data_IF_251243324635
#
_entry.id   IF_251243324635
#
_cell.length_a   1.000
_cell.length_b   1.000
_cell.length_c   1.000
_cell.angle_alpha   90.00
_cell.angle_beta   90.00
_cell.angle_gamma   90.00
#
_symmetry.space_group_name_H-M   'P 1'
#
loop_
_entity.id
_entity.type
_entity.pdbx_description
1 polymer ?
#
# COMPACT_ATOMS: atom_id res chain seq x y z
N UNK A 1 -1.61 22.16 9.43
CA UNK A 1 -3.12 21.73 8.53
C UNK A 1 -3.51 22.84 7.96
N UNK A 2 -3.75 22.96 7.15
CA UNK A 2 -4.68 23.76 6.15
C UNK A 2 -5.79 23.57 5.95
N UNK A 3 -7.05 24.57 5.50
CA UNK A 3 -8.23 24.10 4.89
C UNK A 3 -8.86 24.81 3.82
N UNK A 4 -9.48 24.51 2.65
CA UNK A 4 -9.72 24.97 1.62
C UNK A 4 -11.38 24.00 1.04
N UNK A 5 -11.77 24.45 0.67
CA UNK A 5 -13.15 23.93 -0.17
C UNK A 5 -13.31 22.43 0.88
N UNK A 6 -13.83 22.25 2.06
CA UNK A 6 -13.87 20.96 2.65
C UNK A 6 -12.58 19.90 2.19
N UNK A 7 -11.76 20.55 2.00
CA UNK A 7 -10.35 19.57 2.38
C UNK A 7 -9.41 20.03 3.48
N UNK A 8 -8.64 18.84 4.27
CA UNK A 8 -8.00 19.03 5.01
C UNK A 8 -6.72 18.63 4.66
N UNK A 9 -5.63 19.65 4.70
CA UNK A 9 -4.20 19.14 4.65
C UNK A 9 -3.56 19.12 5.59
N UNK A 10 -3.06 18.17 5.66
CA UNK A 10 -1.82 17.54 6.51
C UNK A 10 -0.44 17.69 5.96
N UNK A 11 0.67 18.72 6.44
CA UNK A 11 1.43 19.26 6.15
C UNK A 11 2.87 18.88 6.74
N UNK A 12 3.52 18.15 7.40
CA UNK A 12 4.75 17.95 7.70
C UNK A 12 5.77 19.56 7.23
N UNK A 13 6.43 19.98 8.23
CA UNK A 13 7.46 21.44 8.11
C UNK A 13 9.02 20.91 9.00
N UNK A 14 9.68 21.44 8.61
CA UNK A 14 11.16 21.08 9.64
C UNK A 14 12.02 22.03 8.83
N UNK A 15 12.95 22.28 9.81
CA UNK A 15 14.17 23.06 9.59
C UNK A 15 15.30 22.74 9.06
N UNK A 16 15.83 22.74 7.90
CA UNK A 16 17.30 22.16 7.15
C UNK A 16 18.11 23.49 7.21
N UNK A 17 19.34 23.43 8.55
CA UNK A 17 19.54 25.05 8.73
C UNK A 17 19.20 25.98 8.97
N UNK A 18 19.06 27.25 8.17
CA UNK A 18 18.24 28.14 8.30
C UNK A 18 17.22 28.47 7.25
N UNK A 19 17.08 27.04 6.11
CA UNK A 19 16.04 26.75 5.11
C UNK A 19 14.63 26.49 6.03
N UNK A 20 13.30 26.80 5.89
CA UNK A 20 12.26 26.09 6.01
C UNK A 20 11.67 24.93 4.89
N UNK A 21 11.82 23.75 4.83
CA UNK A 21 11.17 22.84 4.51
C UNK A 21 9.73 22.33 5.02
N UNK A 22 8.44 22.22 4.13
CA UNK A 22 7.80 21.74 4.15
C UNK A 22 7.49 20.41 3.14
N UNK A 23 6.16 19.51 3.74
CA UNK A 23 5.98 18.02 2.70
C UNK A 23 4.42 18.03 2.71
N UNK A 24 3.60 17.72 1.83
CA UNK A 24 2.32 18.01 1.86
C UNK A 24 2.21 16.05 1.75
N UNK A 25 1.65 15.68 3.17
CA UNK A 25 1.58 14.35 3.90
C UNK A 25 0.82 13.73 3.41
N UNK A 26 -0.63 14.41 3.27
CA UNK A 26 -1.99 13.55 2.91
C UNK A 26 -2.92 14.75 2.64
N UNK A 27 -3.89 13.86 1.84
CA UNK A 27 -5.11 15.10 1.32
C UNK A 27 -6.33 14.63 2.38
N UNK A 28 -7.14 14.87 3.05
CA UNK A 28 -8.27 14.71 3.87
C UNK A 28 -9.98 15.31 2.55
N UNK A 29 -10.59 14.78 2.37
CA UNK A 29 -11.65 15.73 1.73
C UNK A 29 -12.93 15.39 3.14
N UNK A 30 -13.05 16.27 3.78
CA UNK A 30 -14.33 16.65 4.76
C UNK A 30 -15.95 16.65 4.44
N UNK A 31 -16.25 15.50 4.89
CA UNK A 31 -18.00 15.47 4.40
C UNK A 31 -18.43 16.25 5.67
N UNK A 32 -18.38 17.64 5.43
CA UNK A 32 -19.20 18.90 5.94
C UNK A 32 -19.75 19.67 5.12
N UNK A 33 -21.04 19.93 5.84
CA UNK A 33 -21.56 20.86 4.97
C UNK A 33 -20.91 22.52 5.25
N UNK A 34 -20.74 23.70 4.49
CA UNK A 34 -20.70 24.64 4.63
C UNK A 34 -19.18 25.08 5.12
N UNK A 35 -19.08 25.81 5.77
CA UNK A 35 -17.36 26.52 6.08
C UNK A 35 -16.96 25.96 7.44
N UNK A 36 -15.75 25.78 7.83
CA UNK A 36 -14.81 25.43 8.74
C UNK A 36 -15.01 26.50 9.41
N UNK A 37 -15.85 26.68 10.79
CA UNK A 37 -15.91 27.45 11.93
C UNK A 37 -14.56 27.97 12.70
N UNK A 38 -13.99 26.09 13.03
CA UNK A 38 -13.47 26.17 14.29
C UNK A 38 -12.58 25.13 13.93
N UNK A 39 -11.18 24.90 14.49
CA UNK A 39 -10.72 23.73 14.39
C UNK A 39 -10.00 23.42 15.77
N UNK A 40 -10.13 22.44 16.25
CA UNK A 40 -8.79 21.94 17.34
C UNK A 40 -7.97 20.31 17.73
N UNK A 41 -7.06 20.94 18.41
CA UNK A 41 -5.95 19.50 17.95
C UNK A 41 -6.15 18.93 18.99
N UNK A 42 -5.94 17.60 19.32
CA UNK A 42 -5.69 16.89 20.88
C UNK A 42 -4.10 16.43 20.33
N UNK A 43 -3.09 16.54 21.13
CA UNK A 43 -1.97 16.62 20.58
C UNK A 43 -1.19 14.83 20.43
N UNK A 44 -1.07 14.71 19.03
CA UNK A 44 -0.87 12.95 19.33
C UNK A 44 -2.12 11.95 18.86
N UNK A 45 -3.35 12.33 18.62
CA UNK A 45 -4.24 11.70 18.74
C UNK A 45 -5.40 12.12 17.51
N UNK A 46 -6.10 13.19 17.87
CA UNK A 46 -7.11 13.60 17.40
C UNK A 46 -7.11 14.57 16.67
N UNK A 47 -7.31 15.29 15.47
CA UNK A 47 -8.22 17.01 14.88
C UNK A 47 -9.76 17.00 14.93
N UNK A 48 -10.11 17.80 15.45
CA UNK A 48 -11.76 18.27 15.39
C UNK A 48 -12.09 19.24 15.30
N UNK A 49 -12.85 19.40 14.08
CA UNK A 49 -12.86 20.05 13.14
C UNK A 49 -14.95 20.47 13.39
N UNK A 50 -15.31 21.68 13.39
CA UNK A 50 -16.22 22.08 13.73
C UNK A 50 -16.76 23.55 12.30
N UNK A 51 -18.53 22.39 11.87
CA UNK A 51 -18.86 23.46 11.03
C UNK A 51 -20.49 24.18 11.40
N UNK A 52 -21.22 24.34 10.90
CA UNK A 52 -22.39 24.73 11.17
C UNK A 52 -23.54 23.91 11.97
N UNK A 53 -23.40 22.41 11.56
CA UNK A 53 -24.17 21.48 11.30
C UNK A 53 -23.39 20.19 11.88
N UNK A 54 -22.37 20.09 11.93
CA UNK A 54 -21.36 18.92 12.76
C UNK A 54 -19.74 19.60 13.15
N UNK A 55 -19.65 18.30 14.15
CA UNK A 55 -18.38 18.27 14.54
C UNK A 55 -17.71 16.93 14.35
N UNK A 56 -16.79 17.08 13.53
CA UNK A 56 -15.99 16.00 13.03
C UNK A 56 -14.53 15.56 13.14
N UNK A 57 -14.25 14.27 13.77
CA UNK A 57 -13.36 13.79 14.67
C UNK A 57 -12.06 13.11 13.99
N UNK A 58 -10.47 13.57 13.44
CA UNK A 58 -10.10 13.05 12.88
C UNK A 58 -8.48 12.21 12.94
N UNK A 59 -8.54 11.18 13.33
CA UNK A 59 -6.99 10.79 13.53
C UNK A 59 -6.50 10.72 13.22
N UNK A 60 -5.11 11.75 13.73
CA UNK A 60 -3.98 12.11 13.41
C UNK A 60 -2.52 10.86 12.53
N UNK A 61 -2.88 9.76 13.46
CA UNK A 61 -1.91 8.84 13.10
C UNK A 61 -2.96 8.16 11.98
N UNK A 62 -2.45 8.12 10.73
CA UNK A 62 -2.63 7.40 9.72
C UNK A 62 -1.47 6.51 8.63
N UNK A 63 -0.97 5.74 9.58
CA UNK A 63 0.72 5.50 10.20
C UNK A 63 0.47 4.10 9.00
N UNK A 64 -0.55 3.39 8.58
CA UNK A 64 -0.94 2.40 7.41
C UNK A 64 -1.20 2.65 6.21
N UNK A 65 -1.31 4.08 5.85
CA UNK A 65 -1.86 4.59 4.64
C UNK A 65 -0.01 4.67 3.67
N UNK A 66 0.84 4.57 4.73
CA UNK A 66 2.32 4.80 4.05
C UNK A 66 2.89 3.47 3.76
N UNK A 67 3.04 2.87 2.42
CA UNK A 67 3.37 1.96 1.97
C UNK A 67 5.34 1.71 1.96
N UNK A 68 5.77 3.04 2.62
CA UNK A 68 7.22 2.86 1.92
C UNK A 68 7.80 3.44 3.43
N UNK A 69 9.46 3.52 3.55
CA UNK A 69 10.03 3.60 4.36
C UNK A 69 10.34 5.58 4.67
N UNK A 70 10.31 6.00 3.02
CA UNK A 70 10.54 6.86 3.00
C UNK A 70 8.71 7.72 3.43
N UNK A 71 7.84 7.59 3.02
CA UNK A 71 6.62 8.19 3.11
C UNK A 71 5.86 8.10 4.53
N UNK A 72 6.82 7.06 5.62
CA UNK A 72 6.97 7.00 6.61
C UNK A 72 7.71 7.66 7.82
N UNK A 73 8.76 7.87 7.06
CA UNK A 73 10.00 8.54 8.08
C UNK A 73 9.63 9.97 8.14
N UNK A 74 8.44 10.38 7.08
CA UNK A 74 8.51 12.10 7.16
C UNK A 74 7.42 12.41 8.29
N UNK A 75 6.64 11.45 8.68
CA UNK A 75 5.26 11.81 9.55
C UNK A 75 6.05 11.34 11.22
N UNK A 76 5.81 12.64 11.74
CA UNK A 76 6.17 12.92 13.29
C UNK A 76 5.43 11.90 13.77
N UNK A 77 4.37 11.24 13.57
CA UNK A 77 3.48 10.29 14.38
C UNK A 77 3.40 8.95 14.35
N UNK A 78 4.53 8.80 13.34
CA UNK A 78 4.60 7.34 12.71
C UNK A 78 6.46 7.13 12.88
N UNK A 79 6.66 5.58 13.00
CA UNK A 79 7.27 4.75 12.79
C UNK A 79 7.86 3.73 12.09
N UNK A 80 8.75 3.40 11.27
CA UNK A 80 8.98 3.00 10.28
C UNK A 80 9.61 1.79 10.50
N UNK A 81 8.71 -0.04 10.69
CA UNK A 81 9.78 -1.06 11.21
C UNK A 81 10.59 -1.75 10.16
N UNK A 82 11.66 -1.70 10.36
CA UNK A 82 12.71 -2.26 8.61
C UNK A 82 12.11 -3.73 8.87
N UNK A 83 12.34 -4.66 9.96
CA UNK A 83 11.45 -6.52 9.63
C UNK A 83 10.83 -6.67 9.23
N UNK A 84 9.40 -6.07 9.36
CA UNK A 84 8.27 -6.12 9.06
C UNK A 84 8.09 -5.29 7.69
N UNK A 85 8.45 -4.88 7.09
CA UNK A 85 8.66 -3.47 5.94
C UNK A 85 6.90 -2.57 6.31
N UNK A 86 6.68 -2.34 7.47
CA UNK A 86 5.17 -1.83 7.76
C UNK A 86 5.25 0.05 8.66
N UNK A 87 4.61 0.73 8.65
CA UNK A 87 4.74 1.77 9.18
C UNK A 87 3.58 1.79 10.46
N UNK A 88 3.86 2.10 11.48
CA UNK A 88 3.33 1.94 12.75
C UNK A 88 3.00 3.59 13.45
N UNK A 89 2.01 3.57 13.76
CA UNK A 89 1.99 4.63 15.46
C UNK A 89 3.55 4.38 15.65
N UNK A 90 3.59 5.78 16.12
CA UNK A 90 4.94 6.02 16.41
C UNK A 90 4.64 6.06 18.36
N UNK A 91 5.65 4.69 18.85
CA UNK A 91 5.36 4.76 20.20
C UNK A 91 6.92 5.72 20.74
N UNK A 92 7.01 5.82 22.37
CA UNK A 92 8.18 5.99 22.93
C UNK A 92 9.66 5.31 22.64
N UNK A 93 9.04 3.96 22.99
CA UNK A 93 9.70 3.03 22.42
C UNK A 93 10.26 2.35 21.22
N UNK A 94 10.18 2.85 20.26
CA UNK A 94 10.38 3.39 19.00
C UNK A 94 11.63 3.58 18.99
N UNK A 95 11.82 5.27 19.55
CA UNK A 95 13.24 5.85 19.12
C UNK A 95 14.67 5.10 19.44
N UNK A 96 14.42 4.04 20.60
CA UNK A 96 15.97 3.63 21.12
C UNK A 96 15.91 1.88 20.62
N UNK A 97 14.61 1.58 20.19
CA UNK A 97 14.60 0.11 19.56
C UNK A 97 15.29 0.20 18.30
N UNK A 98 15.93 -1.24 17.70
CA UNK A 98 16.76 -1.41 17.02
C UNK A 98 15.67 -1.55 15.82
N UNK A 99 15.98 -1.10 14.90
CA UNK A 99 15.27 -1.34 13.72
C UNK A 99 13.78 -0.74 13.16
N UNK A 100 13.57 0.16 13.80
CA UNK A 100 12.85 1.22 13.72
C UNK A 100 13.31 2.42 13.54
N UNK A 101 12.62 3.14 12.57
CA UNK A 101 12.82 4.66 11.81
C UNK A 101 11.51 5.71 12.32
N UNK A 102 12.04 6.26 13.41
CA UNK A 102 10.86 7.16 13.47
C UNK A 102 11.41 8.62 12.79
N UNK A 103 10.09 9.35 12.35
CA UNK A 103 10.43 9.98 11.58
C UNK A 103 10.27 11.46 12.28
N UNK A 104 11.50 11.77 12.62
CA UNK A 104 12.13 13.73 13.36
C UNK A 104 12.33 14.12 12.14
N UNK A 105 12.38 13.83 10.56
CA UNK A 105 12.85 14.96 9.95
C UNK A 105 13.35 13.95 8.58
N UNK A 106 13.82 14.73 7.60
CA UNK A 106 14.70 14.10 6.48
C UNK A 106 15.98 13.32 7.00
N UNK A 107 17.22 13.44 8.04
CA UNK A 107 17.28 12.97 8.21
C UNK A 107 16.97 11.65 8.65
N UNK A 108 15.80 11.15 9.04
CA UNK A 108 15.58 9.63 8.96
C UNK A 108 15.15 8.99 7.62
N UNK A 109 15.19 9.85 6.69
CA UNK A 109 15.01 9.29 5.21
C UNK A 109 16.07 8.92 4.62
N UNK A 110 17.27 9.10 5.06
CA UNK A 110 18.42 8.69 4.94
C UNK A 110 18.49 7.48 5.33
N UNK A 111 18.08 6.94 6.75
CA UNK A 111 17.69 5.84 7.10
C UNK A 111 16.66 4.80 6.37
N UNK A 112 16.10 5.22 5.33
CA UNK A 112 15.17 4.55 4.66
C UNK A 112 16.23 3.53 3.37
N UNK A 113 17.43 4.16 3.19
CA UNK A 113 18.53 3.43 1.86
C UNK A 113 18.56 2.02 2.15
N UNK A 114 17.89 1.37 1.26
CA UNK A 114 17.61 -0.36 0.90
C UNK A 114 16.94 -1.06 2.27
N UNK A 115 15.87 -0.18 2.74
CA UNK A 115 14.61 -0.60 3.27
C UNK A 115 12.93 -0.58 2.33
N UNK A 116 13.90 -1.51 1.12
CA UNK A 116 12.57 -2.28 0.31
C UNK A 116 11.74 -3.19 0.30
N UNK A 117 10.21 -2.77 0.29
CA UNK A 117 9.56 -3.88 0.42
C UNK A 117 10.02 -5.32 -0.17
N UNK A 118 9.68 -6.46 0.09
CA UNK A 118 10.40 -7.84 -0.37
C UNK A 118 8.67 -8.34 0.39
N UNK A 119 8.48 -8.65 -0.62
CA UNK A 119 6.71 -10.28 -0.83
C UNK A 119 7.72 -11.24 -1.30
N UNK A 120 7.24 -12.13 -1.14
CA UNK A 120 7.62 -13.89 -1.91
C UNK A 120 6.50 -14.02 -2.01
N UNK A 121 6.19 -15.01 -3.34
CA UNK A 121 4.90 -15.50 -3.44
C UNK A 121 5.20 -17.04 -4.09
N UNK A 122 4.47 -18.09 -3.61
CA UNK A 122 4.67 -19.30 -4.79
C UNK A 122 3.05 -19.08 -5.25
N UNK A 123 3.41 -19.61 -6.24
CA UNK A 123 1.87 -19.56 -7.66
C UNK A 123 2.01 -20.66 -7.68
N UNK A 124 0.96 -21.29 -8.41
CA UNK A 124 0.94 -22.33 -9.38
C UNK A 124 0.32 -22.03 -10.67
N UNK A 125 1.00 -23.31 -11.79
CA UNK A 125 0.78 -23.07 -13.23
C UNK A 125 -0.68 -22.60 -13.77
N UNK A 126 -0.44 -21.19 -14.48
CA UNK A 126 -1.70 -21.03 -14.92
C UNK A 126 -2.81 -19.85 -13.59
N UNK A 127 -2.01 -19.64 -12.38
CA UNK A 127 -2.80 -18.68 -11.40
C UNK A 127 -2.45 -17.18 -11.99
N UNK A 128 -2.86 -16.22 -11.70
CA UNK A 128 -2.66 -15.00 -11.46
C UNK A 128 -2.76 -14.16 -10.47
N UNK A 129 -1.89 -13.17 -10.53
CA UNK A 129 -1.21 -12.31 -9.05
C UNK A 129 -1.27 -10.76 -10.05
N UNK A 130 -2.00 -10.13 -8.98
CA UNK A 130 -1.67 -8.94 -8.80
C UNK A 130 -1.10 -8.44 -8.20
N UNK A 131 -0.26 -7.63 -8.37
CA UNK A 131 1.15 -6.74 -7.53
C UNK A 131 0.62 -5.34 -7.62
N UNK A 132 1.07 -5.36 -6.46
CA UNK A 132 0.77 -3.18 -5.76
C UNK A 132 1.96 -2.30 -6.14
N UNK A 133 1.54 -1.21 -6.19
CA UNK A 133 2.47 -0.53 -6.19
C UNK A 133 1.68 0.85 -5.16
N UNK A 134 2.99 1.66 -5.20
CA UNK A 134 2.76 2.94 -3.95
C UNK A 134 2.34 4.02 -4.93
N UNK A 135 2.60 4.52 -6.20
CA UNK A 135 2.45 5.24 -7.01
C UNK A 135 1.47 4.75 -8.69
N UNK A 136 0.61 6.12 -8.87
CA UNK A 136 -0.15 5.34 -9.86
C UNK A 136 0.68 5.44 -11.07
N UNK A 137 1.89 6.07 -11.25
CA UNK A 137 2.04 5.87 -12.48
C UNK A 137 4.13 5.34 -12.69
N UNK A 138 3.92 4.04 -11.68
CA UNK A 138 5.66 3.50 -11.54
C UNK A 138 6.02 3.36 -12.36
N UNK A 139 7.43 2.98 -12.70
CA UNK A 139 8.35 1.83 -13.31
C UNK A 139 8.09 0.48 -12.85
N UNK A 140 7.57 -0.03 -13.71
CA UNK A 140 8.02 -1.97 -13.62
C UNK A 140 9.12 -2.39 -14.38
N UNK A 141 9.79 -3.26 -13.38
CA UNK A 141 10.76 -4.27 -13.83
C UNK A 141 10.47 -5.79 -14.01
N UNK A 142 10.87 -6.62 -14.86
CA UNK A 142 10.85 -8.02 -14.77
C UNK A 142 12.47 -8.71 -15.23
N UNK A 143 12.90 -9.47 -13.86
CA UNK A 143 14.49 -9.98 -13.85
C UNK A 143 15.19 -8.74 -14.71
N UNK A 144 15.25 -7.81 -13.73
CA UNK A 144 15.78 -5.95 -14.44
C UNK A 144 15.37 -5.86 -15.81
N UNK A 145 14.54 -6.36 -16.53
CA UNK A 145 13.67 -5.64 -17.85
C UNK A 145 12.87 -4.97 -17.79
N UNK A 146 12.88 -3.81 -17.86
CA UNK A 146 11.78 -2.59 -17.96
C UNK A 146 10.53 -3.11 -18.86
N UNK A 147 9.24 -3.77 -18.13
CA UNK A 147 8.11 -3.57 -18.67
C UNK A 147 7.47 -2.36 -19.66
N UNK A 148 7.74 -2.29 -20.68
CA UNK A 148 7.11 -0.65 -21.19
C UNK A 148 5.82 -0.74 -21.58
N UNK A 149 5.17 -1.56 -22.38
CA UNK A 149 3.71 -2.02 -22.14
C UNK A 149 3.13 -2.97 -21.91
N UNK A 150 1.49 -3.94 -21.70
CA UNK A 150 1.05 -4.28 -21.39
C UNK A 150 0.98 -5.54 -23.04
N UNK A 151 1.03 -6.60 -22.49
CA UNK A 151 1.37 -7.83 -23.02
C UNK A 151 0.71 -8.79 -22.54
N UNK A 152 0.19 -10.16 -23.23
CA UNK A 152 -0.81 -11.25 -23.24
C UNK A 152 -0.85 -11.62 -21.47
N UNK A 153 0.14 -11.60 -21.37
CA UNK A 153 0.75 -12.11 -19.75
C UNK A 153 0.92 -11.14 -18.96
N UNK A 154 0.63 -9.73 -19.38
CA UNK A 154 0.96 -8.40 -18.31
C UNK A 154 0.11 -7.29 -18.55
N UNK A 155 -0.48 -7.51 -17.59
CA UNK A 155 -1.45 -5.72 -17.75
C UNK A 155 -1.57 -4.57 -16.63
N UNK A 156 -0.96 -3.81 -16.63
CA UNK A 156 -0.88 -2.49 -16.18
C UNK A 156 -2.83 -1.62 -15.58
N UNK A 157 -2.60 -1.72 -14.14
CA UNK A 157 -3.67 -1.31 -13.58
C UNK A 157 -4.14 -0.04 -13.50
N UNK A 158 -4.98 0.58 -13.73
CA UNK A 158 -5.37 2.46 -13.38
C UNK A 158 -4.76 2.82 -11.99
N UNK A 159 -4.37 1.89 -10.98
CA UNK A 159 -3.83 1.98 -9.54
C UNK A 159 -2.48 1.80 -9.46
N UNK A 160 -1.38 2.09 -10.82
CA UNK A 160 0.08 1.76 -10.85
C UNK A 160 0.23 0.20 -10.51
N UNK A 161 -0.69 -0.39 -10.06
CA UNK A 161 -0.39 -2.56 -10.25
C UNK A 161 -0.78 -2.80 -11.12
N UNK A 162 0.50 -4.09 -11.43
CA UNK A 162 0.58 -5.09 -12.43
C UNK A 162 -0.18 -6.10 -11.99
N UNK A 163 -1.01 -6.64 -12.87
CA UNK A 163 -1.64 -8.11 -12.86
C UNK A 163 -0.64 -9.27 -13.76
N UNK A 164 -0.20 -9.86 -13.67
CA UNK A 164 1.05 -10.94 -14.03
C UNK A 164 0.68 -12.22 -14.06
N UNK A 165 0.34 -13.42 -14.78
CA UNK A 165 0.77 -14.41 -14.99
C UNK A 165 1.48 -15.05 -14.43
N UNK A 166 1.52 -16.14 -13.76
CA UNK A 166 2.23 -16.99 -13.50
C UNK A 166 3.57 -17.65 -13.68
N UNK A 167 4.25 -16.15 -14.03
CA UNK A 167 6.11 -16.43 -14.39
C UNK A 167 6.60 -16.03 -13.02
N UNK A 168 7.94 -17.17 -12.84
CA UNK A 168 8.63 -17.07 -11.79
C UNK A 168 9.66 -16.10 -12.08
N UNK A 169 9.78 -15.40 -11.16
CA UNK A 169 10.90 -14.24 -11.62
C UNK A 169 10.84 -13.09 -10.28
N UNK A 170 11.96 -11.93 -10.91
CA UNK A 170 11.61 -10.92 -9.54
C UNK A 170 11.13 -9.25 -10.74
N UNK A 171 9.85 -9.40 -9.59
CA UNK A 171 9.14 -7.85 -10.42
C UNK A 171 9.60 -6.63 -9.16
N UNK A 172 9.98 -5.41 -9.95
CA UNK A 172 10.22 -4.04 -9.26
C UNK A 172 9.37 -3.72 -9.15
N UNK A 173 8.84 -2.74 -8.33
CA UNK A 173 8.26 -1.40 -8.61
C UNK A 173 9.02 -0.30 -8.17
N UNK A 174 9.57 0.65 -8.88
CA UNK A 174 10.05 1.96 -8.42
C UNK A 174 9.53 2.99 -8.74
N UNK A 175 9.46 4.20 -7.58
CA UNK A 175 8.79 5.60 -8.10
C UNK A 175 10.49 6.35 -8.17
N UNK A 176 10.55 7.24 -9.20
CA UNK A 176 11.38 8.31 -9.20
C UNK A 176 12.73 7.79 -8.67
N UNK A 177 12.94 6.50 -9.62
CA UNK A 177 14.31 6.14 -9.34
C UNK A 177 14.58 5.04 -8.63
N UNK A 178 14.26 5.12 -7.72
CA UNK A 178 14.05 4.18 -6.31
C UNK A 178 12.95 3.27 -6.05
N UNK A 179 13.56 1.78 -6.08
CA UNK A 179 12.85 0.52 -6.08
C UNK A 179 11.89 1.07 -4.23
N UNK A 180 10.26 0.65 -4.79
CA UNK A 180 10.20 0.77 -3.26
C UNK A 180 9.41 -0.58 -2.85
N UNK A 181 9.17 -1.15 -3.82
CA UNK A 181 8.57 -3.02 -3.54
C UNK A 181 9.33 -3.95 -4.51
N UNK A 182 9.91 -5.09 -3.78
CA UNK A 182 10.03 -6.00 -4.29
C UNK A 182 9.67 -7.64 -4.53
N UNK A 183 8.84 -8.16 -5.88
CA UNK A 183 8.12 -8.52 -5.42
C UNK A 183 9.01 -10.36 -6.17
N UNK A 184 9.10 -11.64 -5.68
CA UNK A 184 9.72 -12.58 -5.61
C UNK A 184 8.85 -13.42 -5.96
N UNK A 185 8.66 -14.18 -7.03
CA UNK A 185 7.44 -14.95 -7.44
C UNK A 185 8.51 -16.52 -7.98
N UNK A 186 7.61 -17.62 -7.51
CA UNK A 186 8.07 -18.69 -7.43
C UNK A 186 6.95 -19.46 -7.99
N UNK A 187 7.12 -20.10 -8.73
CA UNK A 187 5.63 -21.13 -9.69
C UNK A 187 5.96 -22.44 -9.78
N UNK A 188 5.19 -23.45 -8.71
CA UNK A 188 5.34 -24.62 -8.34
C UNK A 188 4.65 -25.41 -9.50
N UNK A 189 4.97 -26.30 -10.39
CA UNK A 189 4.78 -26.86 -11.66
C UNK A 189 4.55 -27.92 -11.07
N UNK A 190 4.93 -28.60 -9.73
CA UNK A 190 5.15 -30.59 -9.25
C UNK A 190 3.33 -30.39 -8.66
N UNK A 191 2.88 -29.48 -8.39
CA UNK A 191 0.89 -29.90 -8.24
C UNK A 191 0.42 -29.92 -8.85
N UNK A 192 1.02 -29.45 -10.59
CA UNK A 192 0.04 -29.96 -11.66
C UNK A 192 0.30 -31.32 -12.02
N UNK A 193 0.93 -32.22 -11.29
CA UNK A 193 1.07 -33.07 -11.62
C UNK A 193 -0.22 -34.17 -11.31
N UNK A 194 -0.11 -35.44 -12.29
CA UNK A 194 -1.90 -36.06 -12.53
C UNK A 194 -1.81 -37.02 -11.27
N UNK A 195 -3.10 -37.01 -10.46
CA UNK A 195 -2.87 -37.76 -9.44
C UNK A 195 -2.56 -38.81 -9.36
N UNK A 196 -1.89 -39.62 -8.50
CA UNK A 196 -1.69 -40.79 -8.87
C UNK A 196 -2.44 -42.15 -8.10
N UNK A 197 -3.30 -41.46 -7.28
CA UNK A 197 -4.27 -41.93 -6.49
C UNK A 197 -5.55 -41.67 -6.58
N UNK A 198 -6.51 -42.70 -6.56
CA UNK A 198 -8.38 -42.10 -6.10
C UNK A 198 -8.32 -41.24 -4.66
N UNK A 199 -7.47 -41.37 -4.03
CA UNK A 199 -7.86 -40.57 -2.58
C UNK A 199 -7.27 -39.13 -3.15
N UNK A 200 -5.92 -38.94 -4.06
CA UNK A 200 -5.52 -37.90 -4.23
C UNK A 200 -6.52 -36.90 -4.81
N UNK A 201 -6.66 -37.79 -6.11
CA UNK A 201 -7.99 -37.04 -7.09
C UNK A 201 -9.45 -36.35 -6.05
N UNK A 202 -9.56 -37.00 -5.35
CA UNK A 202 -11.05 -36.95 -4.76
C UNK A 202 -10.43 -35.62 -3.93
N UNK A 203 -9.37 -35.51 -3.77
CA UNK A 203 -8.90 -34.70 -2.32
C UNK A 203 -8.54 -33.27 -3.26
N UNK A 204 -7.86 -33.20 -4.44
CA UNK A 204 -7.77 -32.13 -5.34
C UNK A 204 -9.12 -31.53 -6.07
N UNK A 205 -10.09 -32.43 -6.37
CA UNK A 205 -11.27 -32.70 -6.50
C UNK A 205 -12.23 -31.47 -5.62
N UNK A 206 -12.08 -31.95 -4.35
CA UNK A 206 -13.22 -31.15 -3.46
C UNK A 206 -12.68 -29.64 -3.16
N UNK A 207 -11.09 -29.62 -3.40
CA UNK A 207 -10.80 -28.30 -3.27
C UNK A 207 -11.26 -27.19 -4.57
N UNK A 208 -10.93 -27.83 -5.99
CA UNK A 208 -11.36 -27.18 -7.11
C UNK A 208 -12.81 -26.95 -6.99
N UNK A 209 -13.98 -27.72 -6.08
CA UNK A 209 -15.23 -27.57 -6.18
C UNK A 209 -15.57 -25.91 -4.92
N UNK A 210 -14.48 -26.40 -3.96
CA UNK A 210 -14.71 -24.98 -2.75
C UNK A 210 -13.74 -23.52 -3.96
N UNK A 211 -12.92 -23.66 -4.50
CA UNK A 211 -12.15 -22.52 -5.49
C UNK A 211 -13.36 -22.10 -6.10
N UNK A 212 -14.06 -22.71 -7.16
CA UNK A 212 -15.47 -22.77 -7.76
C UNK A 212 -16.55 -22.13 -7.42
N UNK A 213 -17.20 -22.09 -6.26
CA UNK A 213 -17.56 -21.99 -5.81
C UNK A 213 -17.59 -20.28 -4.66
N UNK A 214 -16.29 -20.45 -4.82
CA UNK A 214 -15.94 -18.85 -4.41
C UNK A 214 -16.01 -17.91 -5.15
N UNK A 215 -15.34 -18.19 -6.62
CA UNK A 215 -14.96 -17.32 -8.25
C UNK A 215 -16.70 -17.18 -8.14
N UNK A 216 -18.05 -18.25 -8.29
CA UNK A 216 -19.87 -17.68 -8.29
C UNK A 216 -19.50 -16.67 -7.42
N UNK A 217 -19.11 -16.60 -6.21
CA UNK A 217 -19.57 -15.73 -5.19
C UNK A 217 -19.14 -14.64 -6.07
N UNK A 218 -17.99 -14.23 -6.01
CA UNK A 218 -16.77 -13.44 -5.91
C UNK A 218 -17.74 -12.78 -7.74
N UNK A 219 -18.08 -13.64 -8.93
CA UNK A 219 -18.59 -12.97 -10.03
C UNK A 219 -19.75 -11.96 -9.41
N UNK A 220 -20.80 -13.08 -8.85
CA UNK A 220 -22.14 -12.41 -8.36
C UNK A 220 -21.70 -11.24 -7.99
N UNK A 221 -21.32 -11.03 -6.98
CA UNK A 221 -20.71 -10.02 -6.29
C UNK A 221 -20.10 -8.53 -7.13
N UNK A 222 -19.54 -9.17 -7.93
CA UNK A 222 -19.21 -8.28 -8.88
C UNK A 222 -19.82 -7.51 -9.61
N UNK A 223 -21.11 -8.68 -10.41
CA UNK A 223 -22.46 -8.23 -11.40
C UNK A 223 -23.12 -7.46 -10.65
N UNK A 224 -23.23 -7.27 -9.21
CA UNK A 224 -24.33 -6.63 -8.34
C UNK A 224 -23.74 -4.84 -8.23
N UNK A 225 -22.04 -4.77 -7.90
CA UNK A 225 -21.32 -3.79 -8.34
C UNK A 225 -21.71 -3.11 -9.45
N UNK A 226 -21.16 -3.36 -10.71
CA UNK A 226 -21.42 -3.49 -12.02
C UNK A 226 -22.51 -2.17 -12.34
N UNK A 227 -23.98 -3.49 -11.38
CA UNK A 227 -25.21 -3.00 -12.22
C UNK A 227 -25.79 -1.73 -11.29
N UNK A 228 -25.18 -1.66 -10.28
CA UNK A 228 -25.66 -0.61 -9.44
C UNK A 228 -24.65 0.82 -9.33
N UNK A 229 -23.61 0.64 -10.29
CA UNK A 229 -22.62 1.80 -10.58
C UNK A 229 -22.43 1.93 -12.22
N UNK A 230 -23.42 1.70 -12.44
CA UNK A 230 -24.36 1.76 -14.10
C UNK A 230 -24.79 3.17 -14.04
#
# INVERSE_FOLDING_TARGET
MFFSSARLYKVAHWFEGADTRAKLLATYTLKLSGNVHAVTLLPGEFLYVASTDAVLQYLLTHCSYYDTCAQCAVDPYCSWNSASAFCYKREKTHKSAMGWISGDGPKDIDNCSGHVRHETFTLYAGDTVHLKCVALSPLWTFNEERLQSPSEKRQFTTEGGLVSGADSGVYECSVDGEVVVVYEITVDETECTQPTSLAQFKSKYREWCKKFENYKHSSKKWQHWYEKNK
#
